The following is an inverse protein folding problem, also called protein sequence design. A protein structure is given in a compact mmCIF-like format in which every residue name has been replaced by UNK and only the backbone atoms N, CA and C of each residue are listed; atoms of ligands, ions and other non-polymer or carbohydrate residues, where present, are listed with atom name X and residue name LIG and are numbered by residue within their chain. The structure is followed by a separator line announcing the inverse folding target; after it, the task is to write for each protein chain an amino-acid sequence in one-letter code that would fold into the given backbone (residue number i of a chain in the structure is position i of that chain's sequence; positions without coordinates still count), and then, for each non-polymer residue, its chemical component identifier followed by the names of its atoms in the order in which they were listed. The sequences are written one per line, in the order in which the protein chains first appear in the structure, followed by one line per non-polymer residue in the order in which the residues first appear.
data_IF_826847185530
#
_entry.id   IF_826847185530
#
_cell.length_a   1.000
_cell.length_b   1.000
_cell.length_c   1.000
_cell.angle_alpha   90.00
_cell.angle_beta   90.00
_cell.angle_gamma   90.00
#
_symmetry.space_group_name_H-M   'P 1'
#
loop_
_entity.id
_entity.type
_entity.pdbx_description
1 polymer ?
#
# COMPACT_ATOMS: atom_id res chain seq x y z
N UNK A 1 -2.75 -14.77 2.74
CA UNK A 1 -2.97 -13.28 4.30
C UNK A 1 -2.42 -13.88 5.19
N UNK A 2 -2.17 -15.02 6.24
CA UNK A 2 -1.58 -14.73 7.13
C UNK A 2 -0.26 -14.11 7.32
N UNK A 3 0.59 -13.27 6.39
CA UNK A 3 1.43 -12.37 6.22
C UNK A 3 1.47 -10.72 6.38
N UNK A 4 0.23 -10.57 6.11
CA UNK A 4 -0.34 -9.29 6.01
C UNK A 4 -1.08 -9.01 7.39
N UNK A 5 -1.50 -10.60 8.00
CA UNK A 5 -1.76 -10.46 9.56
C UNK A 5 -0.56 -10.33 11.07
N UNK A 6 0.68 -11.22 10.05
CA UNK A 6 1.61 -10.78 11.13
C UNK A 6 2.07 -9.31 10.83
N UNK A 7 2.42 -8.88 9.50
CA UNK A 7 2.46 -7.50 9.68
C UNK A 7 1.80 -6.48 10.58
N UNK A 8 0.34 -6.78 10.52
CA UNK A 8 -0.72 -5.79 11.12
C UNK A 8 -0.01 -6.29 13.12
N UNK A 9 0.39 -7.17 13.22
CA UNK A 9 0.28 -7.97 14.40
C UNK A 9 1.59 -6.79 14.78
N UNK A 10 3.12 -6.87 14.31
CA UNK A 10 4.13 -6.21 14.39
C UNK A 10 3.84 -5.07 14.52
N UNK A 11 3.36 -4.27 13.73
CA UNK A 11 2.69 -3.15 13.66
C UNK A 11 1.92 -2.35 15.34
N UNK A 12 0.89 -3.10 15.52
CA UNK A 12 0.13 -3.49 16.83
C UNK A 12 1.35 -3.61 17.54
N UNK A 13 1.95 -4.15 18.12
CA UNK A 13 2.72 -4.35 19.27
C UNK A 13 3.87 -3.16 19.81
N UNK A 14 3.58 -2.76 18.16
CA UNK A 14 4.71 -1.29 18.90
C UNK A 14 3.61 0.26 18.52
N UNK A 15 2.48 -0.77 19.27
CA UNK A 15 1.44 0.90 19.65
C UNK A 15 0.84 1.30 18.14
N UNK A 16 0.95 0.94 17.72
CA UNK A 16 0.34 1.26 16.22
C UNK A 16 -1.45 0.75 15.94
N UNK A 17 -2.43 1.98 15.90
CA UNK A 17 -3.65 1.48 15.59
C UNK A 17 -3.71 1.29 14.18
N UNK A 18 -3.74 -0.61 13.63
CA UNK A 18 -3.96 -0.66 12.66
C UNK A 18 -5.52 -1.52 12.22
N UNK A 19 -6.02 -0.76 10.71
CA UNK A 19 -6.60 -1.42 10.42
C UNK A 19 -6.39 -1.92 9.26
N UNK A 20 -7.00 -3.78 8.64
CA UNK A 20 -6.77 -4.45 8.08
C UNK A 20 -8.56 -4.43 7.14
N UNK A 21 -8.35 -3.91 5.86
CA UNK A 21 -9.60 -3.59 5.49
C UNK A 21 -10.02 -4.94 4.79
N UNK A 22 -9.83 -5.63 4.99
CA UNK A 22 -10.15 -7.13 4.75
C UNK A 22 -11.03 -8.05 6.09
N UNK A 23 -10.73 -7.20 7.29
CA UNK A 23 -11.04 -7.68 8.39
C UNK A 23 -12.48 -6.54 8.94
N UNK A 24 -12.14 -5.76 8.35
CA UNK A 24 -13.60 -4.52 8.71
C UNK A 24 -14.47 -5.24 7.65
N UNK A 25 -15.78 -5.12 8.69
CA UNK A 25 -17.01 -5.55 8.06
C UNK A 25 -17.82 -4.67 7.14
N UNK A 26 -18.14 -5.04 6.08
CA UNK A 26 -18.75 -4.15 5.04
C UNK A 26 -20.23 -3.83 5.59
N UNK A 27 -20.49 -2.38 5.40
CA UNK A 27 -21.42 -1.77 5.56
C UNK A 27 -22.65 -2.24 4.95
N UNK A 28 -24.49 -2.21 5.25
CA UNK A 28 -25.56 -2.68 4.11
C UNK A 28 -25.12 -1.56 2.71
N UNK A 29 -25.32 -2.43 1.56
CA UNK A 29 -24.76 -1.63 0.22
C UNK A 29 -23.86 -1.01 -0.05
N UNK A 30 -22.34 -1.00 0.61
CA UNK A 30 -21.06 -0.52 0.75
C UNK A 30 -20.17 -1.04 -0.11
N UNK A 31 -19.68 -0.72 -1.20
CA UNK A 31 -18.91 -1.77 -2.38
C UNK A 31 -17.19 -1.39 -1.64
N UNK A 32 -16.60 -2.11 -2.79
CA UNK A 32 -15.04 -1.96 -1.59
C UNK A 32 -14.53 -0.61 -1.85
N UNK A 33 -14.63 0.47 -2.92
CA UNK A 33 -14.18 1.85 -2.98
C UNK A 33 -14.75 2.73 -2.04
N UNK A 34 -15.90 2.75 -1.80
CA UNK A 34 -16.78 3.26 -0.89
C UNK A 34 -16.11 3.07 0.91
N UNK A 35 -16.01 1.36 0.90
CA UNK A 35 -15.06 0.83 2.62
C UNK A 35 -13.71 1.24 2.52
N UNK A 36 -13.05 2.06 1.31
CA UNK A 36 -11.86 2.41 1.10
C UNK A 36 -11.93 3.52 1.95
N UNK A 37 -12.92 4.62 1.44
CA UNK A 37 -13.18 5.83 1.30
C UNK A 37 -13.58 6.38 2.52
N UNK A 38 -14.36 5.14 3.61
CA UNK A 38 -15.04 5.35 4.64
C UNK A 38 -13.68 4.94 5.42
N UNK A 39 -13.12 3.95 5.53
CA UNK A 39 -11.70 3.55 6.23
C UNK A 39 -10.59 4.75 6.40
N UNK A 40 -10.26 5.36 4.92
CA UNK A 40 -9.27 6.26 4.91
C UNK A 40 -10.03 7.64 5.61
N UNK A 41 -11.38 7.87 6.30
CA UNK A 41 -11.36 9.31 7.29
C UNK A 41 -11.05 8.56 8.37
N UNK A 42 -10.86 7.80 8.92
CA UNK A 42 -10.98 7.10 10.55
C UNK A 42 -9.51 7.67 11.16
N UNK A 43 -9.05 8.84 10.66
CA UNK A 43 -7.64 9.30 10.94
C UNK A 43 -6.62 8.75 10.70
N UNK A 44 -6.97 7.86 9.57
CA UNK A 44 -5.44 7.50 8.92
C UNK A 44 -4.50 8.05 9.06
N UNK A 45 -3.19 8.11 9.41
CA UNK A 45 -1.91 8.29 9.31
C UNK A 45 -1.45 7.83 7.96
N UNK A 46 -1.19 6.81 7.81
CA UNK A 46 -0.11 6.44 6.59
C UNK A 46 -1.52 4.76 6.40
N UNK A 47 -0.80 4.50 4.42
CA UNK A 47 -1.42 3.90 4.15
C UNK A 47 0.06 2.73 3.44
N UNK A 48 -0.34 1.92 3.64
CA UNK A 48 0.82 0.77 3.39
C UNK A 48 -0.13 -0.16 2.35
N UNK A 49 0.49 -0.36 1.15
CA UNK A 49 0.16 -1.20 -0.20
C UNK A 49 1.05 -2.24 0.35
N UNK A 50 0.73 -3.46 0.45
CA UNK A 50 1.37 -4.78 0.32
C UNK A 50 1.42 -5.72 -1.25
N UNK A 51 2.38 -5.67 -1.61
CA UNK A 51 2.49 -6.69 -3.01
C UNK A 51 3.46 -7.57 -3.19
N UNK A 52 3.21 -8.64 -2.84
CA UNK A 52 3.62 -10.17 -2.73
C UNK A 52 4.37 -10.23 -4.33
N UNK A 53 5.03 -11.40 -4.11
CA UNK A 53 6.15 -11.67 -5.78
C UNK A 53 4.95 -12.09 -6.60
N UNK A 54 3.93 -12.75 -6.35
CA UNK A 54 2.50 -12.86 -6.84
C UNK A 54 1.77 -12.20 -7.91
N UNK A 55 1.58 -10.70 -6.90
CA UNK A 55 1.10 -9.96 -6.96
C UNK A 55 0.71 -9.66 -8.36
N UNK A 56 -0.62 -9.53 -9.06
CA UNK A 56 -1.33 -9.24 -10.34
C UNK A 56 -1.22 -7.62 -10.44
N UNK A 57 -0.43 -6.96 -12.11
CA UNK A 57 -0.03 -5.99 -11.90
C UNK A 57 -1.74 -4.88 -12.29
N UNK A 58 -2.88 -5.65 -12.82
CA UNK A 58 -4.49 -5.16 -12.72
C UNK A 58 -4.45 -4.53 -11.40
N UNK A 59 -4.44 -5.37 -10.08
CA UNK A 59 -4.22 -5.02 -9.03
C UNK A 59 -3.59 -4.30 -8.41
N UNK A 60 -2.51 -4.01 -8.96
CA UNK A 60 -1.37 -3.16 -8.27
C UNK A 60 -1.71 -1.64 -8.75
N UNK A 61 -2.04 -1.68 -10.38
CA UNK A 61 -2.37 -0.17 -10.76
C UNK A 61 -3.93 0.55 -10.45
N UNK A 62 -4.71 -0.73 -10.10
CA UNK A 62 -6.05 -0.64 -9.67
C UNK A 62 -6.16 0.16 -8.24
N UNK A 63 -5.09 -0.40 -6.94
CA UNK A 63 -4.86 0.54 -5.84
C UNK A 63 -4.36 1.87 -6.06
N UNK A 64 -3.13 1.99 -6.90
CA UNK A 64 -2.80 3.20 -7.42
C UNK A 64 -3.22 4.10 -8.16
N UNK A 65 -4.30 3.92 -8.65
CA UNK A 65 -5.36 4.61 -9.68
C UNK A 65 -6.55 5.35 -8.23
N UNK A 66 -6.88 4.46 -7.54
CA UNK A 66 -7.64 4.43 -5.76
C UNK A 66 -7.00 5.54 -5.80
N UNK A 67 -6.02 5.12 -4.74
CA UNK A 67 -4.66 6.32 -4.27
C UNK A 67 -4.84 7.94 -5.24
N UNK A 68 -4.34 7.59 -6.61
CA UNK A 68 -4.19 9.31 -7.20
C UNK A 68 -6.07 9.79 -7.07
N UNK A 69 -6.82 9.35 -7.57
CA UNK A 69 -8.21 9.96 -7.72
C UNK A 69 -8.31 10.20 -6.29
N UNK A 70 -7.54 10.25 -4.90
CA UNK A 70 -7.67 10.73 -3.79
C UNK A 70 -6.29 11.80 -3.58
N UNK A 71 -5.52 11.80 -4.19
CA UNK A 71 -4.55 12.52 -3.89
C UNK A 71 -4.87 14.09 -2.99
N UNK A 72 -5.86 14.50 -3.50
CA UNK A 72 -6.27 15.95 -3.15
C UNK A 72 -6.35 15.80 -1.13
N UNK A 73 -7.28 14.32 -1.32
CA UNK A 73 -7.67 14.65 0.27
C UNK A 73 -6.09 13.98 1.13
N UNK A 74 -5.88 13.01 0.28
CA UNK A 74 -4.46 12.51 1.04
C UNK A 74 -3.33 13.68 1.77
N UNK A 75 -3.44 14.46 0.16
CA UNK A 75 -1.90 15.91 0.65
C UNK A 75 -2.77 16.42 2.00
N UNK A 76 -4.09 16.71 1.69
CA UNK A 76 -4.69 17.58 2.84
C UNK A 76 -4.82 17.16 4.41
N UNK A 77 -4.68 16.04 4.41
CA UNK A 77 -4.64 14.86 5.77
C UNK A 77 -3.87 14.53 5.83
N UNK A 78 -2.37 15.15 5.52
CA UNK A 78 -0.78 14.47 5.26
C UNK A 78 -0.28 12.70 5.14
N UNK A 79 -1.51 12.50 5.00
CA UNK A 79 -1.20 10.39 4.49
C UNK A 79 -0.15 10.48 4.10
N UNK A 80 0.97 9.91 4.21
CA UNK A 80 1.73 9.12 4.03
C UNK A 80 1.72 7.87 3.24
N UNK A 81 1.90 7.54 2.37
CA UNK A 81 1.96 6.21 0.97
C UNK A 81 3.16 5.32 1.73
N UNK A 82 3.15 4.46 1.28
CA UNK A 82 4.22 3.17 1.23
C UNK A 82 3.62 2.13 0.82
N UNK A 83 4.67 1.33 -0.19
CA UNK A 83 4.14 0.26 -0.76
C UNK A 83 5.55 -0.57 -0.10
N UNK A 84 5.01 -1.74 0.60
CA UNK A 84 6.02 -2.69 0.71
C UNK A 84 5.76 -4.06 -0.53
N UNK A 85 6.83 -4.25 -1.06
CA UNK A 85 6.94 -4.91 -2.34
C UNK A 85 8.03 -5.75 -2.37
N UNK A 86 7.55 -6.60 -2.76
CA UNK A 86 8.46 -8.01 -3.76
C UNK A 86 9.25 -7.16 -4.98
N UNK A 87 10.70 -7.57 -4.92
CA UNK A 87 11.63 -7.04 -6.57
C UNK A 87 10.69 -7.25 -7.45
N UNK A 88 10.50 -8.27 -7.71
CA UNK A 88 9.86 -9.07 -8.94
C UNK A 88 8.81 -8.11 -9.32
N UNK A 89 7.55 -7.23 -8.67
CA UNK A 89 6.81 -7.15 -8.96
C UNK A 89 7.52 -5.34 -9.24
N UNK A 90 7.72 -4.09 -8.95
CA UNK A 90 7.57 -2.81 -9.04
C UNK A 90 9.29 -2.83 -8.83
N UNK A 91 9.93 -1.87 -9.33
CA UNK A 91 10.94 -1.05 -9.26
C UNK A 91 10.38 0.30 -8.90
N UNK A 92 11.05 1.03 -7.78
CA UNK A 92 10.08 1.90 -7.21
C UNK A 92 11.65 3.18 -6.80
N UNK A 93 11.56 4.06 -7.30
CA UNK A 93 12.48 5.49 -7.27
C UNK A 93 12.29 6.70 -7.52
N UNK A 94 13.26 7.23 -6.66
CA UNK A 94 12.98 9.10 -6.56
C UNK A 94 11.83 9.53 -7.82
N UNK A 95 12.30 9.18 -9.36
CA UNK A 95 12.01 9.26 -10.79
C UNK A 95 11.68 8.38 -11.40
N UNK A 96 11.57 6.81 -10.81
CA UNK A 96 11.29 5.70 -11.53
C UNK A 96 10.01 4.75 -10.71
N UNK A 97 8.67 4.82 -11.42
CA UNK A 97 7.92 3.72 -10.96
C UNK A 97 7.99 3.18 -12.05
N UNK A 98 8.06 1.74 -12.26
CA UNK A 98 7.16 0.84 -13.00
C UNK A 98 7.08 -0.29 -12.51
N UNK A 99 6.05 -1.10 -12.44
CA UNK A 99 5.54 -2.69 -12.30
C UNK A 99 6.31 -3.17 -13.64
N UNK A 100 6.95 -4.72 -12.72
CA UNK A 100 7.76 -5.14 -13.88
C UNK A 100 7.18 -6.64 -14.23
N UNK A 101 5.68 -6.72 -15.03
CA UNK A 101 5.55 -7.71 -15.85
C UNK A 101 4.99 -7.08 -17.75
N UNK A 102 5.67 -8.35 -18.53
CA UNK A 102 5.64 -8.36 -19.62
C UNK A 102 4.30 -8.25 -20.17
N UNK A 103 4.42 -7.12 -21.01
CA UNK A 103 3.15 -7.03 -21.51
C UNK A 103 2.37 -5.33 -22.05
N UNK A 104 2.63 -5.04 -21.05
CA UNK A 104 1.48 -3.71 -20.23
C UNK A 104 2.37 -2.75 -20.02
N UNK A 105 1.78 -1.19 -21.04
CA UNK A 105 2.13 -0.21 -21.02
C UNK A 105 1.44 0.79 -20.02
N UNK A 106 1.58 0.95 -18.70
CA UNK A 106 0.50 1.90 -18.36
C UNK A 106 0.91 3.96 -18.42
N UNK A 107 -0.47 4.07 -18.65
CA UNK A 107 -0.61 5.62 -19.08
C UNK A 107 -0.36 6.28 -17.72
N UNK A 108 -0.66 5.93 -16.91
CA UNK A 108 -0.49 6.14 -15.61
C UNK A 108 0.65 6.06 -14.47
N UNK A 109 1.50 6.16 -15.04
CA UNK A 109 3.14 5.79 -14.34
C UNK A 109 3.49 7.12 -13.71
N UNK A 110 3.13 7.68 -14.62
CA UNK A 110 3.68 9.53 -14.22
C UNK A 110 2.91 10.10 -13.44
N UNK A 111 1.48 9.74 -13.03
CA UNK A 111 0.79 10.50 -11.97
C UNK A 111 0.83 9.98 -10.51
N UNK A 112 1.46 8.50 -10.43
CA UNK A 112 1.78 7.56 -9.49
C UNK A 112 3.18 7.98 -8.97
N UNK A 113 4.21 8.04 -10.02
CA UNK A 113 5.35 8.81 -9.39
C UNK A 113 5.62 10.28 -8.54
N UNK A 114 4.29 10.31 -8.87
CA UNK A 114 3.47 11.84 -8.31
C UNK A 114 2.86 11.57 -6.65
N UNK A 115 2.72 10.45 -6.60
CA UNK A 115 2.01 10.44 -4.73
C UNK A 115 3.36 10.14 -3.89
N UNK A 116 4.30 10.01 -4.60
CA UNK A 116 5.49 10.17 -3.20
C UNK A 116 5.27 8.47 -2.35
N UNK A 117 5.00 7.73 -3.05
CA UNK A 117 5.15 6.79 -2.32
C UNK A 117 6.77 6.12 -1.92
N UNK A 118 6.66 5.64 -0.45
CA UNK A 118 7.96 5.63 0.00
C UNK A 118 7.79 3.91 -0.25
N UNK A 119 9.09 3.30 -1.07
CA UNK A 119 9.19 1.91 -1.28
C UNK A 119 9.60 1.18 0.01
N UNK A 120 9.44 0.60 0.39
CA UNK A 120 9.75 -0.94 0.90
C UNK A 120 10.12 -2.12 0.29
N UNK A 121 11.39 -2.56 -0.19
CA UNK A 121 11.45 -3.38 -1.62
C UNK A 121 11.95 -4.41 -0.05
N UNK A 122 11.65 -5.88 -1.16
CA UNK A 122 12.23 -7.45 0.10
C UNK A 122 12.28 -8.26 -1.05
N UNK A 123 13.47 -9.26 -1.57
CA UNK A 123 13.29 -10.62 -1.90
C UNK A 123 13.26 -11.70 -1.45
N UNK A 124 13.07 -11.53 -0.16
CA UNK A 124 12.81 -13.44 0.48
C UNK A 124 12.04 -12.55 1.96
N UNK A 125 11.77 -13.31 2.58
CA UNK A 125 10.76 -13.20 3.98
C UNK A 125 11.74 -12.89 5.13
N UNK A 126 13.30 -12.93 5.41
CA UNK A 126 13.86 -12.31 6.04
C UNK A 126 13.98 -10.71 6.36
N UNK A 127 14.32 -10.26 4.76
CA UNK A 127 14.05 -8.94 4.12
C UNK A 127 12.14 -8.42 4.48
N UNK A 128 11.71 -8.95 4.34
CA UNK A 128 10.29 -8.48 4.67
C UNK A 128 10.13 -8.35 6.08
N UNK A 129 10.16 -9.26 7.11
CA UNK A 129 10.37 -8.95 7.97
C UNK A 129 11.02 -7.67 8.82
N UNK A 130 12.20 -7.77 8.71
CA UNK A 130 12.93 -6.24 8.71
C UNK A 130 12.31 -5.23 8.46
N UNK A 131 11.93 -4.76 6.82
CA UNK A 131 10.76 -3.85 6.59
C UNK A 131 9.54 -3.56 7.34
N UNK A 132 9.20 -4.95 8.00
CA UNK A 132 8.03 -4.86 8.66
C UNK A 132 8.61 -4.25 9.84
N UNK A 133 9.69 -4.73 10.13
CA UNK A 133 9.54 -3.84 11.71
C UNK A 133 10.51 -2.63 11.58
N UNK A 134 11.20 -2.17 10.79
CA UNK A 134 11.83 -0.83 10.31
C UNK A 134 9.70 0.04 10.09
N UNK A 135 9.36 -0.52 9.07
CA UNK A 135 8.49 0.30 8.89
C UNK A 135 7.04 0.51 10.47
N UNK A 136 7.17 -0.37 11.64
CA UNK A 136 6.42 -0.35 12.65
C UNK A 136 7.71 1.16 13.99
N UNK A 137 8.88 1.00 13.50
CA UNK A 137 9.31 2.12 14.60
C UNK A 137 9.01 3.67 13.70
N UNK A 138 9.01 3.60 12.20
CA UNK A 138 9.11 4.92 11.61
C UNK A 138 7.66 5.25 11.48
N UNK A 139 6.62 4.68 11.74
CA UNK A 139 4.73 5.06 11.44
C UNK A 139 4.40 5.85 12.28
#
# INVERSE_FOLDING_TARGET
MQVRRAIAKTMKEHGHRVILMEDDPDRPGEDYIQKFDRLLRDRVTDVVLYWPSAAKVQTTYDELILLCDRRGFLKRESVRLWALHHSSVATIKRDEFKVLETGNRSRYLTAVARLGLRPLEWSDEGELEAQARLLAAEL
#
